data_IF_886388989950
#
_entry.id   IF_886388989950
#
_cell.length_a   1.000
_cell.length_b   1.000
_cell.length_c   1.000
_cell.angle_alpha   90.00
_cell.angle_beta   90.00
_cell.angle_gamma   90.00
#
_symmetry.space_group_name_H-M   'P 1'
#
loop_
_entity.id
_entity.type
_entity.pdbx_description
1 polymer ?
#
# COMPACT_ATOMS: atom_id res chain seq x y z
N UNK A 1 10.31 -12.79 -21.95
CA UNK A 1 9.87 -14.05 -20.37
C UNK A 1 9.45 -12.87 -19.94
N UNK A 2 8.43 -13.63 -19.07
CA UNK A 2 7.27 -13.19 -17.98
C UNK A 2 7.90 -13.11 -17.05
N UNK A 3 8.00 -11.80 -16.23
CA UNK A 3 7.87 -12.09 -14.50
C UNK A 3 6.95 -12.19 -13.58
N UNK A 4 7.27 -13.28 -12.55
CA UNK A 4 6.07 -13.30 -11.70
C UNK A 4 6.05 -11.97 -11.05
N UNK A 5 4.86 -11.59 -10.69
CA UNK A 5 4.37 -10.83 -9.60
C UNK A 5 4.75 -11.27 -8.22
N UNK A 6 4.63 -12.73 -7.88
CA UNK A 6 4.71 -12.94 -6.66
C UNK A 6 5.81 -14.33 -6.93
N UNK A 7 7.08 -13.89 -5.89
CA UNK A 7 8.00 -14.73 -5.82
C UNK A 7 8.60 -15.36 -4.54
N UNK A 8 9.03 -16.39 -4.52
CA UNK A 8 9.22 -16.82 -3.70
C UNK A 8 10.91 -17.03 -3.43
N UNK A 9 11.49 -15.45 -3.07
CA UNK A 9 13.11 -15.81 -2.18
C UNK A 9 13.28 -15.24 -0.75
N UNK A 10 14.48 -15.04 -0.45
CA UNK A 10 14.76 -14.70 1.00
C UNK A 10 15.86 -13.19 0.45
N UNK A 11 14.92 -12.37 1.12
CA UNK A 11 15.35 -11.15 1.48
C UNK A 11 15.41 -10.46 2.14
N UNK A 12 16.04 -8.94 2.52
CA UNK A 12 15.54 -8.26 3.30
C UNK A 12 14.68 -6.80 2.75
N UNK A 13 13.80 -6.39 3.68
CA UNK A 13 13.41 -5.72 3.32
C UNK A 13 13.53 -4.11 3.57
N UNK A 14 13.37 -3.05 3.24
CA UNK A 14 13.93 -1.86 3.56
C UNK A 14 13.67 -1.35 5.07
N UNK A 15 12.66 -1.91 5.34
CA UNK A 15 12.63 -1.89 6.74
C UNK A 15 13.39 -3.06 8.05
N UNK A 16 14.46 -3.56 7.28
CA UNK A 16 15.32 -5.01 7.99
C UNK A 16 14.64 -6.19 8.03
N UNK A 17 13.37 -6.12 8.15
CA UNK A 17 12.70 -7.45 7.68
C UNK A 17 13.25 -8.52 6.65
N UNK A 18 13.69 -9.80 7.16
CA UNK A 18 13.74 -10.54 6.53
C UNK A 18 12.21 -11.86 5.89
N UNK A 19 12.06 -11.41 4.68
CA UNK A 19 11.27 -11.80 4.02
C UNK A 19 11.41 -13.21 3.19
N UNK A 20 10.37 -13.88 3.18
CA UNK A 20 10.52 -15.64 2.36
C UNK A 20 9.89 -15.63 1.27
N UNK A 21 9.07 -14.41 1.15
CA UNK A 21 8.70 -13.54 -0.49
C UNK A 21 8.49 -12.44 -1.03
N UNK A 22 8.46 -11.82 -2.08
CA UNK A 22 8.36 -10.70 -2.26
C UNK A 22 7.08 -10.70 -3.68
N UNK A 23 6.68 -9.22 -3.80
CA UNK A 23 5.64 -8.76 -4.89
C UNK A 23 6.32 -7.87 -5.82
N UNK A 24 6.28 -8.53 -6.74
CA UNK A 24 7.22 -7.73 -8.02
C UNK A 24 6.40 -7.38 -8.95
N UNK A 25 6.63 -5.78 -8.55
CA UNK A 25 5.70 -5.03 -9.19
C UNK A 25 5.74 -4.48 -11.06
N UNK A 26 6.96 -4.79 -11.18
CA UNK A 26 7.51 -4.47 -12.06
C UNK A 26 6.89 -5.84 -13.47
N UNK A 27 6.27 -6.55 -12.93
CA UNK A 27 5.82 -7.71 -13.06
C UNK A 27 4.62 -7.04 -14.00
N UNK A 28 3.44 -6.58 -13.74
CA UNK A 28 2.61 -5.83 -13.64
C UNK A 28 2.71 -5.29 -15.42
N UNK A 29 1.33 -5.19 -16.26
CA UNK A 29 1.69 -4.57 -17.64
C UNK A 29 1.38 -3.43 -17.62
N UNK A 30 1.45 -2.79 -18.82
CA UNK A 30 0.66 -0.81 -18.34
C UNK A 30 -1.04 -0.95 -18.32
N UNK A 31 -1.51 -1.91 -19.06
CA UNK A 31 -2.76 -2.16 -18.89
C UNK A 31 -3.19 -2.79 -17.54
N UNK A 32 -2.35 -3.21 -16.70
CA UNK A 32 -2.84 -3.73 -15.40
C UNK A 32 -2.45 -2.60 -14.20
N UNK A 33 -1.57 -1.71 -14.62
CA UNK A 33 -1.46 -0.62 -14.01
C UNK A 33 -2.41 0.39 -14.34
N UNK A 34 -2.66 0.59 -15.15
CA UNK A 34 -3.69 1.67 -15.61
C UNK A 34 -5.26 1.28 -15.00
N UNK A 35 -5.71 -0.25 -14.83
CA UNK A 35 -6.46 -0.90 -14.09
C UNK A 35 -6.53 -0.38 -12.82
N UNK A 36 -5.13 -0.43 -12.02
CA UNK A 36 -5.38 0.02 -10.86
C UNK A 36 -5.44 1.32 -10.10
N UNK A 37 -4.88 2.46 -11.41
CA UNK A 37 -5.08 3.53 -11.12
C UNK A 37 -6.38 3.71 -11.03
N UNK A 38 -7.22 3.25 -12.04
CA UNK A 38 -8.75 3.07 -12.29
C UNK A 38 -9.57 3.01 -10.71
N UNK A 39 -9.09 1.65 -10.42
CA UNK A 39 -9.50 0.99 -8.84
C UNK A 39 -9.07 2.15 -8.19
N UNK A 40 -8.18 2.71 -7.86
CA UNK A 40 -7.91 3.71 -6.76
C UNK A 40 -8.77 4.74 -7.23
N UNK A 41 -9.07 5.65 -7.98
CA UNK A 41 -9.89 6.69 -8.50
C UNK A 41 -11.42 6.42 -8.36
N UNK A 42 -12.19 5.30 -8.48
CA UNK A 42 -13.70 4.61 -7.66
C UNK A 42 -13.52 4.89 -6.39
N UNK A 43 -12.12 4.66 -5.68
CA UNK A 43 -12.60 5.06 -4.27
C UNK A 43 -12.20 6.15 -3.40
N UNK A 44 -11.28 6.79 -3.95
CA UNK A 44 -10.89 7.55 -3.42
C UNK A 44 -11.09 9.13 -3.13
N UNK A 45 -11.66 9.97 -2.32
CA UNK A 45 -11.66 11.18 -2.67
C UNK A 45 -10.55 12.42 -3.20
N UNK A 46 -11.12 13.12 -3.79
CA UNK A 46 -10.59 14.27 -4.77
C UNK A 46 -8.95 14.41 -4.25
N UNK A 47 -7.92 14.75 -5.13
CA UNK A 47 -6.04 15.03 -4.46
C UNK A 47 -6.24 16.30 -5.62
N UNK A 48 -5.21 16.97 -5.00
CA UNK A 48 -4.56 18.58 -5.45
C UNK A 48 -3.18 17.90 -6.48
N UNK A 49 -2.61 16.51 -5.90
CA UNK A 49 -1.74 16.32 -6.52
C UNK A 49 -1.09 14.67 -6.22
N UNK A 50 -0.74 13.92 -7.32
CA UNK A 50 -0.22 12.81 -6.46
C UNK A 50 1.54 12.49 -6.50
N UNK A 51 1.37 12.39 -5.65
CA UNK A 51 3.38 11.84 -5.55
C UNK A 51 3.65 10.40 -5.08
N UNK A 52 4.17 9.60 -5.57
CA UNK A 52 4.68 8.57 -5.80
C UNK A 52 6.33 8.50 -4.97
N UNK A 53 6.26 7.56 -3.96
CA UNK A 53 7.35 6.96 -3.27
C UNK A 53 8.54 6.39 -4.03
N UNK A 54 9.76 6.91 -3.65
CA UNK A 54 10.63 6.60 -4.72
C UNK A 54 11.48 5.34 -4.16
N UNK A 55 11.36 4.09 -4.88
CA UNK A 55 10.81 4.27 -6.68
C UNK A 55 10.01 3.36 -6.68
N UNK A 56 9.36 2.36 -6.41
CA UNK A 56 8.07 1.71 -6.33
C UNK A 56 6.91 2.24 -6.89
N UNK A 57 6.84 3.57 -6.12
CA UNK A 57 5.36 4.10 -6.23
C UNK A 57 5.66 5.32 -7.31
N UNK A 58 6.67 5.54 -7.82
CA UNK A 58 6.87 6.60 -8.77
C UNK A 58 5.66 6.49 -10.18
N UNK A 59 5.35 5.16 -10.56
CA UNK A 59 4.80 4.75 -11.90
C UNK A 59 3.39 4.88 -11.54
N UNK A 60 2.71 4.68 -10.36
CA UNK A 60 1.98 4.62 -10.18
C UNK A 60 1.35 6.01 -9.59
N UNK A 61 1.98 7.03 -9.49
CA UNK A 61 1.63 8.57 -8.87
C UNK A 61 1.64 9.14 -10.45
N UNK A 62 2.77 8.45 -10.84
CA UNK A 62 2.44 9.85 -12.61
C UNK A 62 0.89 9.02 -12.94
N UNK A 63 0.53 7.99 -12.90
CA UNK A 63 -0.77 8.08 -13.11
C UNK A 63 -1.85 8.41 -12.43
N UNK A 64 -1.76 8.10 -11.46
CA UNK A 64 -2.37 9.01 -10.72
C UNK A 64 -2.60 10.74 -10.94
N UNK A 65 -1.44 11.31 -10.50
CA UNK A 65 -1.55 12.53 -10.95
C UNK A 65 -1.67 13.00 -12.23
N UNK A 66 -2.23 12.39 -13.22
CA UNK A 66 -3.23 12.81 -14.53
C UNK A 66 -4.52 13.26 -13.99
N UNK A 67 -5.04 12.32 -12.49
CA UNK A 67 -6.53 12.79 -12.29
C UNK A 67 -6.70 13.80 -11.31
N UNK A 68 -5.54 14.52 -10.95
CA UNK A 68 -5.07 15.56 -10.04
C UNK A 68 -6.00 16.85 -10.22
N UNK A 69 -6.82 17.47 -9.09
CA UNK A 69 -7.42 18.55 -9.69
C UNK A 69 -7.05 20.17 -9.54
N UNK A 70 -5.65 19.67 -9.10
CA UNK A 70 -4.98 20.93 -8.46
C UNK A 70 -5.64 21.90 -8.22
N UNK A 71 -6.69 21.44 -6.60
CA UNK A 71 -7.11 22.86 -6.10
C UNK A 71 -6.69 23.00 -5.03
N UNK A 72 -6.64 23.33 -4.22
CA UNK A 72 -6.07 23.99 -3.03
C UNK A 72 -6.48 23.20 -1.79
N UNK A 73 -7.62 23.66 -1.64
CA UNK A 73 -8.72 22.69 -0.87
C UNK A 73 -8.54 21.46 -0.87
N UNK A 74 -8.41 20.28 -2.24
CA UNK A 74 -7.90 19.11 -1.84
C UNK A 74 -6.83 18.85 -1.53
N UNK A 75 -6.49 17.53 -0.58
CA UNK A 75 -5.27 16.35 -0.28
C UNK A 75 -4.40 16.47 -1.10
N UNK A 76 -2.66 16.46 -0.63
CA UNK A 76 -1.72 15.61 -1.21
C UNK A 76 -2.43 14.34 -1.35
N UNK A 77 -1.63 13.26 -2.51
CA UNK A 77 -2.16 12.30 -2.69
C UNK A 77 -0.67 11.61 -2.56
N UNK A 78 -0.32 10.97 -1.38
CA UNK A 78 0.77 10.04 -1.64
C UNK A 78 0.46 8.68 -1.96
N UNK A 79 1.73 8.00 -2.43
CA UNK A 79 1.45 6.78 -3.01
C UNK A 79 2.62 5.66 -2.73
N UNK A 80 2.53 4.57 -2.93
CA UNK A 80 3.70 3.49 -2.66
C UNK A 80 2.66 2.42 -3.30
N UNK A 81 3.59 1.00 -3.84
CA UNK A 81 3.02 -0.11 -4.68
C UNK A 81 3.14 -1.21 -2.94
N UNK A 82 3.96 -1.11 -2.86
CA UNK A 82 3.54 -2.42 -1.74
C UNK A 82 4.32 -1.88 -0.26
N UNK A 83 3.29 -2.05 1.24
CA UNK A 83 3.66 -1.47 2.21
C UNK A 83 4.02 -2.45 3.01
N UNK A 84 5.12 -2.67 3.85
CA UNK A 84 5.34 -3.72 4.73
C UNK A 84 5.30 -3.17 5.86
N UNK A 85 5.84 -2.26 6.47
CA UNK A 85 5.65 -1.56 8.23
C UNK A 85 4.76 -0.08 7.67
N UNK A 86 4.69 0.37 6.54
CA UNK A 86 4.42 2.20 6.77
C UNK A 86 4.96 2.19 7.03
N UNK A 87 6.72 2.56 7.39
CA UNK A 87 7.59 3.61 8.16
C UNK A 87 7.96 4.06 6.76
N UNK A 88 8.12 3.97 5.68
CA UNK A 88 9.05 4.49 4.63
C UNK A 88 7.72 5.83 3.86
N UNK A 89 6.64 5.54 3.89
CA UNK A 89 5.72 6.67 3.45
C UNK A 89 5.34 7.35 5.06
N UNK A 90 5.21 6.95 6.35
CA UNK A 90 5.22 8.10 7.14
C UNK A 90 6.41 9.18 7.31
N UNK A 91 7.38 8.38 7.03
CA UNK A 91 8.49 9.21 7.04
C UNK A 91 8.60 9.90 5.55
N UNK A 92 8.64 9.74 4.69
CA UNK A 92 8.20 10.86 3.53
C UNK A 92 6.85 11.71 3.59
N UNK A 93 5.75 11.24 4.24
CA UNK A 93 4.92 12.66 4.61
C UNK A 93 5.56 13.07 5.89
N UNK A 94 6.64 12.85 6.59
CA UNK A 94 6.66 14.02 7.85
C UNK A 94 7.96 15.11 7.16
N UNK A 95 8.83 14.75 5.82
CA UNK A 95 10.14 15.11 5.46
C UNK A 95 8.81 16.24 4.63
N UNK A 96 8.62 15.49 3.64
CA UNK A 96 7.78 16.65 2.56
C UNK A 96 6.69 17.26 3.01
N UNK A 97 5.85 16.79 3.86
CA UNK A 97 4.39 17.27 3.56
C UNK A 97 4.37 17.82 5.30
N UNK A 98 4.43 18.06 6.08
CA UNK A 98 4.50 18.67 7.17
C UNK A 98 3.40 19.83 7.24
N UNK A 99 2.57 19.97 7.72
CA UNK A 99 1.63 20.78 8.34
C UNK A 99 0.65 20.68 6.87
N UNK A 100 0.69 19.78 5.92
CA UNK A 100 -0.35 19.57 4.76
C UNK A 100 -0.75 18.95 5.25
N UNK A 101 -1.90 19.00 4.29
CA UNK A 101 -3.42 17.86 4.36
C UNK A 101 -3.05 16.69 3.71
N UNK A 102 -2.79 15.82 3.93
CA UNK A 102 -2.52 14.20 3.10
C UNK A 102 -3.32 13.18 3.19
N UNK A 103 -3.53 12.86 2.37
CA UNK A 103 -3.77 10.94 2.01
C UNK A 103 -3.33 10.53 1.56
N UNK A 104 -3.47 9.08 1.52
CA UNK A 104 -2.21 7.81 1.32
C UNK A 104 -2.79 6.75 0.54
N UNK A 105 -2.76 6.06 -0.93
CA UNK A 105 -2.96 4.79 -1.19
C UNK A 105 -1.68 4.04 -1.46
N UNK A 106 -1.78 2.27 -1.07
CA UNK A 106 -0.48 1.45 -1.36
C UNK A 106 -1.27 0.33 -2.15
N UNK A 107 -1.36 -0.64 -3.31
CA UNK A 107 -1.57 -1.41 -4.00
C UNK A 107 -1.39 -2.60 -3.13
N UNK A 108 -0.44 -3.09 -2.52
CA UNK A 108 -0.57 -4.26 -1.66
C UNK A 108 -0.31 -3.57 -0.14
N UNK A 109 -0.59 -4.30 0.90
CA UNK A 109 -0.11 -3.69 2.18
C UNK A 109 -0.21 -5.20 2.41
N UNK A 110 1.49 -5.36 3.27
CA UNK A 110 1.74 -6.76 3.84
C UNK A 110 1.84 -5.93 5.88
N UNK A 111 1.16 -5.45 5.80
CA UNK A 111 1.45 -5.07 7.35
C UNK A 111 0.04 -4.25 7.67
N UNK A 112 0.41 -3.79 8.95
CA UNK A 112 -0.19 -2.39 9.58
C UNK A 112 -0.41 -1.71 9.08
N UNK A 113 -1.64 -0.89 8.20
CA UNK A 113 -2.04 0.40 7.43
C UNK A 113 -2.16 1.76 7.90
N UNK A 114 -1.45 2.69 8.17
CA UNK A 114 -1.90 3.94 9.03
C UNK A 114 -3.23 4.51 8.39
N UNK A 115 -3.78 4.90 9.47
CA UNK A 115 -4.81 5.73 9.32
C UNK A 115 -5.21 6.57 8.49
N UNK A 116 -3.89 6.91 8.01
CA UNK A 116 -4.42 7.87 6.96
C UNK A 116 -3.93 7.65 5.23
N UNK A 117 -3.65 6.09 5.58
CA UNK A 117 -3.97 5.34 4.23
C UNK A 117 -4.52 4.66 4.03
N UNK A 118 -4.78 4.44 2.53
CA UNK A 118 -5.92 3.03 2.48
C UNK A 118 -5.15 2.43 0.92
N UNK A 119 -5.53 1.13 1.24
CA UNK A 119 -4.89 -0.15 0.45
C UNK A 119 -5.38 -0.89 -0.29
N UNK A 120 -5.73 -1.04 -1.91
CA UNK A 120 -6.56 -1.70 -2.62
C UNK A 120 -6.54 -3.16 -2.07
N UNK A 121 -5.32 -3.86 -1.84
CA UNK A 121 -5.32 -5.18 -1.31
C UNK A 121 -4.58 -5.64 -0.24
N UNK A 122 -5.27 -5.68 1.36
CA UNK A 122 -5.25 -5.99 2.42
C UNK A 122 -4.34 -7.78 2.29
N UNK A 123 -3.36 -7.78 2.85
CA UNK A 123 -2.69 -9.13 2.80
C UNK A 123 -2.59 -9.97 4.80
N UNK A 124 -3.14 -10.57 4.99
CA UNK A 124 -2.91 -11.29 6.26
C UNK A 124 -1.16 -11.32 6.63
N UNK A 125 -0.45 -10.59 7.76
CA UNK A 125 0.75 -10.76 8.13
C UNK A 125 0.97 -10.85 9.53
N UNK A 126 2.39 -11.54 9.73
CA UNK A 126 2.77 -12.09 10.95
C UNK A 126 3.20 -10.71 11.67
N UNK A 127 2.68 -10.55 12.65
CA UNK A 127 3.61 -9.73 13.83
C UNK A 127 4.90 -10.18 13.90
N UNK A 128 6.18 -9.11 14.78
CA UNK A 128 7.12 -9.35 15.42
C UNK A 128 7.23 -10.79 16.30
N UNK A 129 6.12 -11.00 16.98
CA UNK A 129 6.05 -11.64 18.01
C UNK A 129 5.30 -12.78 17.46
N UNK A 130 5.30 -13.35 16.10
CA UNK A 130 4.63 -14.33 15.40
C UNK A 130 3.33 -14.67 15.16
N UNK A 131 2.15 -13.66 15.69
CA UNK A 131 1.21 -13.76 15.81
C UNK A 131 0.66 -13.13 14.44
N UNK A 132 -0.47 -14.01 13.64
CA UNK A 132 -0.51 -13.64 12.53
C UNK A 132 -2.05 -12.73 12.69
N UNK A 133 -2.17 -11.83 12.10
CA UNK A 133 -2.94 -10.78 11.81
C UNK A 133 -3.90 -11.06 10.49
N UNK A 134 -5.70 -10.65 10.55
CA UNK A 134 -6.37 -10.24 9.47
C UNK A 134 -6.43 -9.57 8.85
N UNK A 135 -6.73 -9.21 7.66
CA UNK A 135 -7.35 -8.29 7.16
C UNK A 135 -7.41 -6.92 7.79
N UNK A 136 -8.49 -7.18 8.78
CA UNK A 136 -9.17 -6.31 10.12
C UNK A 136 -8.51 -5.99 11.23
N UNK A 137 -6.98 -6.35 10.85
CA UNK A 137 -6.49 -6.44 12.07
C UNK A 137 -6.54 -7.48 13.68
N UNK A 138 -7.52 -8.00 12.93
CA UNK A 138 -7.76 -9.17 14.35
C UNK A 138 -6.89 -10.62 14.14
N UNK A 139 -6.35 -10.61 15.08
CA UNK A 139 -5.74 -11.83 15.37
C UNK A 139 -6.03 -13.06 14.76
N UNK A 140 -5.34 -14.30 14.34
CA UNK A 140 -6.00 -14.85 13.13
C UNK A 140 -6.89 -16.11 13.87
N UNK A 141 -6.14 -16.51 15.14
CA UNK A 141 -6.75 -17.39 16.02
C UNK A 141 -7.94 -16.62 16.67
N UNK A 142 -8.17 -15.65 16.90
CA UNK A 142 -9.25 -15.00 17.37
C UNK A 142 -10.47 -14.94 16.66
N UNK A 143 -9.87 -14.59 14.98
CA UNK A 143 -10.93 -14.38 13.76
C UNK A 143 -11.57 -16.06 13.67
N UNK A 144 -11.05 -16.86 13.88
CA UNK A 144 -11.28 -18.47 12.98
C UNK A 144 -12.14 -18.68 14.11
N UNK A 145 -11.90 -18.64 15.70
CA UNK A 145 -12.69 -18.76 16.71
C UNK A 145 -14.42 -18.00 16.60
N UNK A 146 -14.53 -16.94 16.38
CA UNK A 146 -15.59 -15.92 16.24
C UNK A 146 -16.22 -16.63 14.80
N UNK A 147 -15.45 -17.15 14.12
CA UNK A 147 -16.80 -17.61 12.62
C UNK A 147 -17.30 -19.22 13.54
N UNK A 148 -16.44 -19.97 14.13
CA UNK A 148 -17.09 -20.86 14.45
C UNK A 148 -18.07 -20.96 15.71
N UNK A 149 -18.59 -19.57 16.25
CA UNK A 149 -19.61 -19.70 16.99
C UNK A 149 -20.36 -18.83 15.85
N UNK A 150 -20.46 -18.29 14.59
CA UNK A 150 -21.23 -17.83 13.77
C UNK A 150 -21.84 -19.06 12.90
N UNK A 151 -21.61 -20.55 12.80
CA UNK A 151 -22.32 -21.34 12.31
C UNK A 151 -22.29 -22.37 13.63
#
# INVERSE_FOLDING_TARGET
MAIDLFQKIDFESHAGLNLSWKIEMDALSENEWKCITHMIMELSQPFRAAIGIPRGGVKLGQYLNEHSTQREEDPYLIVDDVMTTGGSMTEYRKEHFKDKFTIGWVVFARGHVPIWCDALFRMPYKEPDGQMMSLMGIKIDEWSWRQNLLM
#
